data_IF_686751013494
#
_entry.id   IF_686751013494
#
_cell.length_a   1.000
_cell.length_b   1.000
_cell.length_c   1.000
_cell.angle_alpha   90.00
_cell.angle_beta   90.00
_cell.angle_gamma   90.00
#
_symmetry.space_group_name_H-M   'P 1'
#
loop_
_entity.id
_entity.type
_entity.pdbx_description
1 polymer ?
#
# COMPACT_ATOMS: atom_id res chain seq x y z
N UNK A 1 -0.50 -32.11 -8.33
CA UNK A 1 -0.42 -31.46 -6.10
C UNK A 1 -2.42 -30.93 -6.49
N UNK A 2 -2.72 -31.30 -5.01
CA UNK A 2 -4.25 -30.56 -5.15
C UNK A 2 -3.75 -28.68 -4.96
N UNK A 3 -4.84 -27.78 -5.24
CA UNK A 3 -4.90 -26.81 -4.73
C UNK A 3 -4.65 -26.19 -3.48
N UNK A 4 -3.77 -25.23 -3.00
CA UNK A 4 -3.88 -24.84 -1.52
C UNK A 4 -5.25 -24.16 -1.64
N UNK A 5 -5.86 -24.70 -0.24
CA UNK A 5 -6.76 -24.10 0.59
C UNK A 5 -6.65 -22.56 1.38
N UNK A 6 -7.20 -21.37 0.40
CA UNK A 6 -7.13 -20.19 0.77
C UNK A 6 -8.10 -19.35 1.82
N UNK A 7 -7.46 -20.03 3.30
CA UNK A 7 -8.00 -19.34 4.80
C UNK A 7 -8.49 -18.05 4.78
N UNK A 8 -7.50 -17.24 3.99
CA UNK A 8 -7.51 -15.56 3.80
C UNK A 8 -8.41 -15.17 3.23
N UNK A 9 -9.21 -15.70 2.06
CA UNK A 9 -10.51 -15.76 1.42
C UNK A 9 -11.50 -15.29 2.58
N UNK A 10 -11.48 -16.27 2.89
CA UNK A 10 -12.91 -16.96 4.14
C UNK A 10 -12.57 -15.58 5.07
N UNK A 11 -11.41 -15.62 5.93
CA UNK A 11 -11.25 -14.61 6.78
C UNK A 11 -9.63 -13.76 6.55
N UNK A 12 -9.74 -12.55 6.43
CA UNK A 12 -8.59 -11.55 6.01
C UNK A 12 -7.81 -11.50 7.70
N UNK A 13 -8.46 -11.65 8.48
CA UNK A 13 -7.76 -11.63 9.97
C UNK A 13 -7.25 -13.03 10.78
N UNK A 14 -7.44 -13.94 9.98
CA UNK A 14 -6.67 -15.08 10.62
C UNK A 14 -5.47 -14.96 10.15
N UNK A 15 -4.63 -15.39 11.55
CA UNK A 15 -3.32 -14.86 11.84
C UNK A 15 -2.44 -16.58 11.81
N UNK A 16 -2.81 -17.12 12.17
CA UNK A 16 -2.69 -18.84 12.25
C UNK A 16 -3.17 -19.84 11.76
N UNK A 17 -2.84 -20.51 11.59
CA UNK A 17 -3.32 -22.00 11.24
C UNK A 17 -2.13 -23.21 11.20
N UNK A 18 -3.05 -24.72 11.43
CA UNK A 18 -2.12 -25.59 11.24
C UNK A 18 -2.63 -26.03 9.35
N UNK A 19 -1.25 -26.59 8.65
CA UNK A 19 -1.41 -27.17 7.58
C UNK A 19 -0.32 -28.19 7.44
N UNK A 20 -0.50 -28.98 6.61
CA UNK A 20 0.28 -30.53 6.11
C UNK A 20 1.25 -30.41 4.69
N UNK A 21 2.38 -29.94 4.85
CA UNK A 21 3.05 -29.96 3.82
C UNK A 21 3.28 -30.85 2.49
N UNK A 22 2.30 -29.92 1.17
CA UNK A 22 2.46 -30.82 0.17
C UNK A 22 3.60 -31.41 -0.12
N UNK A 23 4.22 -30.32 -0.47
CA UNK A 23 5.58 -29.93 -1.38
C UNK A 23 6.86 -29.54 -0.44
N UNK A 24 7.93 -29.56 -0.90
CA UNK A 24 9.29 -28.83 0.07
C UNK A 24 10.60 -29.01 -0.89
N UNK A 25 10.64 -27.91 -1.58
CA UNK A 25 11.66 -27.69 -2.79
C UNK A 25 13.08 -26.57 -2.52
N UNK A 26 13.42 -27.87 -2.43
CA UNK A 26 15.48 -26.52 -2.37
C UNK A 26 15.47 -25.14 -3.27
N UNK A 27 15.98 -23.71 -3.13
CA UNK A 27 15.75 -23.51 -3.91
C UNK A 27 18.13 -23.22 -3.86
N UNK A 28 18.79 -23.47 -5.16
CA UNK A 28 19.78 -23.81 -4.65
C UNK A 28 20.88 -22.41 -4.78
N UNK A 29 20.15 -21.44 -5.32
CA UNK A 29 20.96 -19.87 -5.27
C UNK A 29 20.92 -19.24 -4.31
N UNK A 30 20.02 -19.75 -3.23
CA UNK A 30 19.72 -18.86 -2.08
C UNK A 30 19.95 -19.16 -0.88
N UNK A 31 20.49 -21.46 -1.02
CA UNK A 31 20.42 -21.73 -0.60
C UNK A 31 19.12 -21.77 0.78
N UNK A 32 17.97 -21.45 0.58
CA UNK A 32 16.81 -21.72 0.73
C UNK A 32 16.00 -22.65 0.40
N UNK A 33 14.61 -22.27 0.58
CA UNK A 33 13.81 -22.89 -0.65
C UNK A 33 12.15 -23.24 -0.73
N UNK A 34 11.85 -23.22 -0.95
CA UNK A 34 9.55 -23.11 -1.20
C UNK A 34 9.05 -24.82 -0.77
N UNK A 35 8.34 -24.27 0.45
CA UNK A 35 6.95 -25.12 0.58
C UNK A 35 5.46 -24.86 0.54
N UNK A 36 4.95 -25.70 -0.10
CA UNK A 36 3.89 -25.69 -0.51
C UNK A 36 2.98 -26.54 0.17
N UNK A 37 1.66 -25.97 1.24
CA UNK A 37 0.81 -26.55 2.22
C UNK A 37 -0.38 -26.49 1.38
N UNK A 38 -1.45 -27.65 2.02
CA UNK A 38 -2.59 -28.00 2.00
C UNK A 38 -3.50 -27.03 2.41
N UNK A 39 -3.19 -25.87 2.77
CA UNK A 39 -4.32 -24.73 3.73
C UNK A 39 -3.51 -23.77 3.86
N UNK A 40 -3.36 -22.12 3.82
CA UNK A 40 -2.62 -21.32 4.15
C UNK A 40 -3.28 -20.29 4.37
N UNK A 41 -2.97 -19.05 5.58
CA UNK A 41 -3.42 -18.05 6.27
C UNK A 41 -2.26 -17.17 5.21
N UNK A 42 -1.22 -17.37 4.48
CA UNK A 42 -0.61 -16.59 4.18
C UNK A 42 -1.39 -16.20 2.47
N UNK A 43 -1.59 -14.58 2.21
CA UNK A 43 -1.71 -13.84 0.56
C UNK A 43 -0.36 -14.32 0.24
N UNK A 44 -0.46 -14.26 -1.27
CA UNK A 44 0.74 -14.48 -1.82
C UNK A 44 0.56 -13.15 -2.81
N UNK A 45 1.80 -13.13 -3.35
CA UNK A 45 1.40 -11.88 -3.76
C UNK A 45 0.38 -11.20 -5.54
N UNK A 46 -0.40 -10.24 -5.41
CA UNK A 46 -1.47 -10.62 -6.31
C UNK A 46 -2.13 -9.41 -6.25
N UNK A 47 -2.62 -8.56 -7.62
CA UNK A 47 -3.15 -7.56 -7.59
C UNK A 47 -2.70 -6.39 -7.47
N UNK A 48 -1.53 -6.15 -7.20
CA UNK A 48 -0.70 -4.65 -6.67
C UNK A 48 -0.82 -4.75 -5.30
N UNK A 49 -1.24 -5.99 -4.95
CA UNK A 49 -0.46 -6.14 -2.67
C UNK A 49 0.57 -7.23 -3.08
N UNK A 50 1.78 -6.49 -2.41
CA UNK A 50 2.52 -7.68 -1.89
C UNK A 50 1.79 -8.73 -1.06
N UNK A 51 2.67 -9.74 -0.87
CA UNK A 51 3.08 -11.02 -0.23
C UNK A 51 2.79 -10.88 1.12
N UNK A 52 2.45 -11.64 1.82
CA UNK A 52 2.40 -12.17 3.70
C UNK A 52 3.81 -12.12 3.90
N UNK A 53 4.42 -12.14 4.93
CA UNK A 53 5.35 -12.44 5.60
C UNK A 53 5.03 -13.46 7.19
N UNK A 54 6.27 -13.80 7.58
CA UNK A 54 5.86 -14.74 9.05
C UNK A 54 6.81 -15.97 8.95
N UNK A 55 6.10 -16.97 9.60
CA UNK A 55 7.09 -18.16 9.99
C UNK A 55 6.25 -19.48 9.98
N UNK A 56 6.83 -20.41 9.58
CA UNK A 56 6.15 -21.95 9.68
C UNK A 56 7.17 -23.00 10.67
N UNK A 57 6.62 -23.12 11.40
CA UNK A 57 7.11 -24.31 12.72
C UNK A 57 6.33 -25.55 12.79
N UNK A 58 7.53 -26.09 12.51
CA UNK A 58 7.83 -27.41 11.97
C UNK A 58 7.22 -28.49 13.56
N UNK A 59 6.81 -29.45 13.59
CA UNK A 59 6.29 -30.69 14.55
C UNK A 59 7.53 -30.75 15.57
N UNK A 60 9.02 -30.76 15.01
CA UNK A 60 10.08 -30.40 16.15
C UNK A 60 10.29 -29.42 16.44
N UNK A 61 9.37 -28.19 16.77
CA UNK A 61 9.95 -26.95 17.25
C UNK A 61 10.97 -26.22 15.82
N UNK A 62 11.42 -26.79 14.62
CA UNK A 62 12.34 -25.93 13.83
C UNK A 62 11.40 -24.33 13.44
N UNK A 63 11.85 -23.56 13.27
CA UNK A 63 10.97 -22.43 13.10
C UNK A 63 11.39 -21.88 11.82
N UNK A 64 10.62 -21.51 10.48
CA UNK A 64 10.92 -20.80 9.14
C UNK A 64 10.42 -19.65 8.81
N UNK A 65 11.56 -19.34 8.21
CA UNK A 65 10.82 -17.63 8.44
C UNK A 65 10.38 -17.81 6.75
N UNK A 66 9.16 -17.23 6.14
CA UNK A 66 8.69 -17.30 5.16
C UNK A 66 8.94 -15.70 4.61
N UNK A 67 9.35 -15.59 3.82
CA UNK A 67 9.89 -13.54 3.18
C UNK A 67 9.06 -13.05 2.24
N UNK A 68 8.51 -14.34 1.66
CA UNK A 68 7.74 -14.12 0.08
C UNK A 68 6.58 -15.34 -0.01
N UNK A 69 5.86 -15.02 -0.73
CA UNK A 69 4.39 -16.11 -1.33
C UNK A 69 4.26 -16.10 -2.22
N UNK A 70 4.14 -16.67 -3.41
CA UNK A 70 3.04 -17.08 -4.97
C UNK A 70 2.72 -17.95 -5.05
N UNK A 71 2.05 -17.65 -5.94
CA UNK A 71 0.44 -18.62 -6.47
C UNK A 71 0.83 -19.12 -7.70
N UNK A 72 0.99 -20.50 -8.42
CA UNK A 72 1.56 -21.27 -9.08
C UNK A 72 0.35 -22.23 -9.70
N UNK A 73 -0.47 -21.98 -10.68
CA UNK A 73 -1.28 -23.54 -10.50
C UNK A 73 -2.50 -23.86 -9.60
N UNK A 74 -2.37 -23.08 -8.75
CA UNK A 74 -3.88 -23.05 -7.59
C UNK A 74 -2.87 -23.53 -6.28
N UNK A 75 -1.21 -23.90 -6.27
CA UNK A 75 -0.54 -24.02 -5.13
C UNK A 75 -0.08 -22.60 -4.66
N UNK A 76 -0.21 -22.12 -3.44
CA UNK A 76 0.89 -21.77 -2.73
C UNK A 76 1.44 -22.24 -2.39
N UNK A 77 3.30 -21.11 -2.34
CA UNK A 77 4.04 -22.04 -2.45
C UNK A 77 4.56 -20.27 -1.50
N UNK A 78 5.54 -20.80 -0.20
CA UNK A 78 6.19 -20.19 0.54
C UNK A 78 7.44 -20.55 0.68
N UNK A 79 7.76 -18.75 0.25
CA UNK A 79 9.25 -18.88 -0.09
C UNK A 79 10.06 -18.62 1.47
N UNK A 80 10.64 -19.58 2.09
CA UNK A 80 11.55 -19.92 3.09
C UNK A 80 13.35 -19.54 2.83
N UNK A 81 13.81 -19.22 4.32
CA UNK A 81 15.51 -18.94 4.18
C UNK A 81 15.66 -20.28 4.56
N UNK A 82 15.46 -21.11 5.08
CA UNK A 82 16.13 -22.10 4.95
C UNK A 82 15.05 -23.73 4.78
N UNK A 83 15.87 -24.68 4.01
CA UNK A 83 14.73 -25.81 3.86
C UNK A 83 15.36 -26.84 4.99
N UNK A 84 15.27 -27.21 6.46
CA UNK A 84 15.34 -28.42 6.78
C UNK A 84 15.04 -30.05 6.23
N UNK A 85 15.24 -30.55 7.14
CA UNK A 85 15.32 -32.19 6.90
C UNK A 85 13.82 -32.68 6.95
N UNK A 86 13.47 -31.79 7.76
CA UNK A 86 12.11 -32.06 8.70
C UNK A 86 10.65 -31.86 7.65
N UNK A 87 11.07 -30.84 6.83
CA UNK A 87 10.38 -30.20 5.59
C UNK A 87 9.65 -31.20 4.60
N UNK A 88 9.33 -32.74 5.24
CA UNK A 88 8.78 -33.24 4.04
C UNK A 88 7.61 -33.38 4.15
N UNK A 89 7.25 -33.88 2.49
CA UNK A 89 5.42 -34.03 2.32
C UNK A 89 4.89 -34.59 3.36
N UNK A 90 3.38 -34.28 4.01
CA UNK A 90 3.19 -34.61 4.61
C UNK A 90 3.36 -34.28 6.24
N UNK A 91 4.63 -33.85 6.63
CA UNK A 91 4.41 -33.32 7.95
C UNK A 91 3.69 -31.83 8.06
N UNK A 92 3.35 -31.82 9.20
CA UNK A 92 2.62 -30.78 10.11
C UNK A 92 3.89 -29.17 9.94
N UNK A 93 3.20 -28.37 9.74
CA UNK A 93 3.59 -26.79 9.90
C UNK A 93 2.29 -25.87 10.55
N UNK A 94 3.06 -25.56 11.74
CA UNK A 94 1.87 -24.21 12.19
C UNK A 94 2.60 -23.29 11.42
N UNK A 95 1.79 -22.26 11.20
CA UNK A 95 1.19 -21.07 10.08
C UNK A 95 1.05 -20.21 11.50
N UNK A 96 1.86 -19.15 11.26
CA UNK A 96 1.87 -17.29 12.10
C UNK A 96 2.63 -16.31 10.74
N UNK A 97 1.49 -15.45 10.38
CA UNK A 97 1.74 -14.17 9.64
C UNK A 97 2.23 -13.10 10.87
N UNK A 98 3.52 -12.15 10.28
CA UNK A 98 3.09 -10.83 10.44
C UNK A 98 2.21 -10.23 10.35
N UNK A 99 1.45 -9.91 11.24
CA UNK A 99 0.07 -9.38 11.25
C UNK A 99 0.08 -7.68 11.32
N UNK A 100 1.46 -6.95 11.72
CA UNK A 100 1.72 -5.66 11.28
C UNK A 100 2.31 -5.82 10.14
N UNK A 101 2.45 -6.43 9.22
CA UNK A 101 2.69 -6.22 7.52
C UNK A 101 1.13 -6.62 6.91
N UNK A 102 0.30 -7.92 7.43
CA UNK A 102 -0.99 -7.99 6.97
C UNK A 102 -1.62 -6.64 6.80
N UNK A 103 -1.65 -6.04 7.89
CA UNK A 103 -3.06 -5.16 8.68
C UNK A 103 -2.59 -4.11 7.99
N UNK A 104 -1.34 -3.21 7.84
CA UNK A 104 -0.93 -2.41 7.21
C UNK A 104 -1.37 -2.55 5.78
N UNK A 105 -1.05 -3.61 4.94
CA UNK A 105 -1.54 -4.07 3.46
C UNK A 105 -2.84 -3.79 3.26
N UNK A 106 -3.58 -4.05 4.23
CA UNK A 106 -5.02 -4.24 4.35
C UNK A 106 -5.55 -2.72 4.34
N UNK A 107 -5.00 -2.04 5.38
CA UNK A 107 -5.34 -0.57 5.22
C UNK A 107 -4.90 -0.17 3.66
N UNK A 108 -3.45 0.36 3.71
CA UNK A 108 -2.85 0.44 1.83
C UNK A 108 -4.31 -0.04 1.01
N UNK A 109 -4.86 -1.02 0.83
CA UNK A 109 -5.81 -1.74 -0.37
C UNK A 109 -6.98 -1.08 0.17
N UNK A 110 -7.94 -1.24 1.25
CA UNK A 110 -9.03 -0.80 1.71
C UNK A 110 -9.65 0.76 1.33
N UNK A 111 -8.04 1.75 1.58
CA UNK A 111 -7.91 2.75 1.17
C UNK A 111 -7.82 3.27 -0.25
N UNK A 112 -7.20 2.39 -0.88
CA UNK A 112 -7.04 2.85 -2.58
C UNK A 112 -8.43 2.69 -3.21
N UNK A 113 -9.19 1.01 -2.42
CA UNK A 113 -10.56 1.10 -3.15
C UNK A 113 -11.56 1.95 -3.00
N UNK A 114 -11.36 3.11 -1.60
CA UNK A 114 -11.92 3.80 -1.20
C UNK A 114 -12.04 5.49 -2.16
N UNK A 115 -10.70 5.30 -2.20
CA UNK A 115 -10.02 6.69 -3.24
C UNK A 115 -10.43 6.70 -4.58
N UNK A 116 -10.17 5.29 -5.13
CA UNK A 116 -10.44 5.34 -6.78
C UNK A 116 -11.70 5.25 -6.76
N UNK A 117 -12.54 4.63 -6.04
CA UNK A 117 -14.53 4.79 -6.29
C UNK A 117 -14.78 6.16 -6.39
N UNK A 118 -14.05 6.86 -5.20
CA UNK A 118 -14.73 8.33 -4.90
C UNK A 118 -14.38 9.63 -6.24
N UNK A 119 -12.70 8.67 -6.48
CA UNK A 119 -11.90 9.52 -7.63
C UNK A 119 -13.12 9.37 -9.66
N UNK A 120 -13.90 8.29 -9.26
CA UNK A 120 -14.18 7.77 -10.53
C UNK A 120 -15.97 8.09 -10.43
N UNK A 121 -16.34 7.94 -8.84
CA UNK A 121 -17.95 8.97 -9.01
C UNK A 121 -17.66 10.49 -9.25
N UNK A 122 -16.51 11.10 -8.80
CA UNK A 122 -16.49 12.65 -8.95
C UNK A 122 -16.05 12.75 -10.21
N UNK A 123 -15.31 12.36 -10.85
CA UNK A 123 -14.58 12.64 -12.32
C UNK A 123 -14.51 11.73 -13.22
N UNK A 124 -15.11 10.48 -13.26
CA UNK A 124 -15.06 9.03 -14.22
C UNK A 124 -13.63 8.51 -14.53
N UNK A 125 -13.23 9.13 -13.40
CA UNK A 125 -11.48 8.36 -13.04
C UNK A 125 -11.43 7.31 -13.27
N UNK A 126 -10.85 6.25 -13.97
CA UNK A 126 -10.56 4.79 -13.89
C UNK A 126 -9.41 4.47 -13.16
N UNK A 127 -8.74 3.50 -12.10
CA UNK A 127 -8.00 3.53 -11.86
C UNK A 127 -7.16 2.35 -12.74
N UNK A 128 -6.07 3.39 -13.95
CA UNK A 128 -5.17 2.02 -14.65
C UNK A 128 -3.94 1.69 -14.35
N UNK A 129 -3.55 1.98 -12.83
CA UNK A 129 -2.00 1.59 -12.05
C UNK A 129 -2.77 1.64 -11.26
N UNK A 130 -2.04 0.43 -10.08
CA UNK A 130 -1.94 0.14 -8.92
C UNK A 130 -0.96 -0.59 -8.31
N UNK A 131 -0.23 -0.22 -7.50
CA UNK A 131 0.79 -1.27 -6.67
C UNK A 131 1.31 -0.53 -5.32
N UNK A 132 0.98 -1.29 -4.14
CA UNK A 132 1.85 -1.03 -3.13
C UNK A 132 2.99 -1.07 -2.38
N UNK A 133 3.50 -0.17 -2.51
CA UNK A 133 5.32 0.01 -2.30
C UNK A 133 5.36 0.01 -1.03
N UNK A 134 6.68 -0.35 -0.26
CA UNK A 134 6.95 0.10 0.79
C UNK A 134 6.44 1.29 1.43
N UNK A 135 6.96 1.92 1.14
CA UNK A 135 6.70 3.56 1.76
C UNK A 135 5.16 4.50 1.33
N UNK A 136 4.56 4.01 -0.08
CA UNK A 136 3.44 4.56 -0.36
C UNK A 136 2.72 3.77 -1.20
N UNK A 137 1.42 3.96 -1.88
CA UNK A 137 0.64 3.07 -2.77
C UNK A 137 0.64 3.95 -4.01
N UNK A 138 0.84 3.60 -5.13
CA UNK A 138 1.05 4.16 -6.40
C UNK A 138 -0.42 4.19 -7.02
N UNK A 139 -0.79 4.96 -7.58
CA UNK A 139 -2.10 4.98 -7.98
C UNK A 139 -2.34 5.73 -9.22
N UNK A 140 -2.55 5.49 -10.96
CA UNK A 140 -2.57 5.97 -11.78
C UNK A 140 -4.03 6.26 -12.20
N UNK A 141 -4.20 7.65 -12.52
CA UNK A 141 -6.01 7.75 -12.89
C UNK A 141 -5.98 7.75 -14.87
N UNK A 142 -7.27 7.53 -15.35
CA UNK A 142 -7.23 7.55 -16.42
C UNK A 142 -7.42 9.27 -17.13
N UNK A 143 -7.67 9.97 -16.04
CA UNK A 143 -8.05 11.52 -16.63
C UNK A 143 -7.39 12.48 -15.92
N UNK A 144 -6.63 13.61 -16.22
CA UNK A 144 -6.29 14.61 -15.24
C UNK A 144 -7.56 15.19 -14.22
N UNK A 145 -6.83 15.55 -13.18
CA UNK A 145 -7.24 15.93 -12.03
C UNK A 145 -6.74 16.85 -11.65
N UNK A 146 -7.62 18.17 -11.21
CA UNK A 146 -7.08 19.38 -10.40
C UNK A 146 -6.82 19.61 -9.06
N UNK A 147 -5.70 19.83 -8.51
CA UNK A 147 -4.99 20.03 -7.64
C UNK A 147 -6.38 20.00 -6.26
N UNK A 148 -7.07 21.12 -6.57
CA UNK A 148 -8.51 21.13 -6.16
C UNK A 148 -9.24 19.46 -5.66
N UNK A 149 -9.64 19.21 -7.05
CA UNK A 149 -10.24 17.99 -6.76
C UNK A 149 -9.61 17.62 -5.88
N UNK A 150 -8.29 17.26 -6.34
CA UNK A 150 -7.96 15.81 -5.41
C UNK A 150 -8.08 16.32 -4.15
N UNK A 151 -7.76 17.45 -3.67
CA UNK A 151 -8.07 17.87 -2.33
C UNK A 151 -9.70 17.01 -1.45
N UNK A 152 -10.69 17.70 -2.85
CA UNK A 152 -12.13 17.52 -2.41
C UNK A 152 -12.35 16.06 -1.95
N UNK A 153 -11.68 14.90 -3.17
CA UNK A 153 -11.48 13.91 -3.38
C UNK A 153 -11.13 13.40 -2.05
N UNK A 154 -9.90 13.57 -1.53
CA UNK A 154 -9.18 13.25 -0.12
C UNK A 154 -10.20 13.35 1.03
N UNK A 155 -10.99 14.41 0.88
CA UNK A 155 -11.82 14.99 2.17
C UNK A 155 -12.78 13.76 1.99
N UNK A 156 -13.88 13.64 0.65
CA UNK A 156 -14.66 12.83 0.50
C UNK A 156 -14.42 11.46 0.75
N UNK A 157 -13.29 10.60 0.47
CA UNK A 157 -12.39 9.62 1.02
C UNK A 157 -12.22 9.41 2.45
N UNK A 158 -12.17 10.35 3.07
CA UNK A 158 -12.03 10.44 4.68
C UNK A 158 -13.26 10.51 5.17
N UNK A 159 -14.75 10.73 4.64
CA UNK A 159 -15.41 10.78 5.12
C UNK A 159 -16.25 9.50 5.39
N UNK A 160 -16.25 9.11 3.99
CA UNK A 160 -16.09 7.06 3.99
C UNK A 160 -15.89 6.22 5.59
N UNK A 161 -14.08 6.63 5.58
CA UNK A 161 -14.10 6.10 6.51
C UNK A 161 -14.57 6.47 8.13
N UNK A 162 -14.68 7.81 8.33
CA UNK A 162 -15.24 8.71 9.49
C UNK A 162 -16.78 7.54 9.92
N UNK A 163 -17.61 7.39 8.77
CA UNK A 163 -18.70 6.77 8.79
C UNK A 163 -18.62 5.41 9.22
N UNK A 164 -17.57 5.04 9.12
CA UNK A 164 -17.21 3.33 9.55
C UNK A 164 -18.18 2.21 8.78
N UNK A 165 -18.40 2.55 8.04
CA UNK A 165 -18.73 1.13 7.18
C UNK A 165 -18.44 -0.04 6.45
N UNK A 166 -19.11 -1.28 6.91
CA UNK A 166 -19.04 -2.87 6.63
C UNK A 166 -18.22 -2.81 5.49
N UNK A 167 -16.96 -3.55 4.94
CA UNK A 167 -16.53 -3.83 3.71
C UNK A 167 -16.94 -5.31 3.63
N UNK A 168 -17.81 -5.22 2.48
CA UNK A 168 -18.90 -6.41 2.07
C UNK A 168 -18.15 -7.13 1.22
N UNK A 169 -17.78 -8.55 1.08
CA UNK A 169 -17.05 -9.41 0.05
C UNK A 169 -17.85 -10.40 -0.26
N UNK A 170 -18.82 -10.75 -1.03
CA UNK A 170 -19.34 -11.62 -1.77
C UNK A 170 -18.95 -12.37 -2.77
N UNK A 171 -19.98 -13.79 -3.33
CA UNK A 171 -18.94 -14.51 -4.22
C UNK A 171 -20.46 -14.76 -5.21
N UNK A 172 -20.85 -13.44 -5.81
CA UNK A 172 -22.33 -14.02 -6.47
C UNK A 172 -22.29 -14.88 -7.80
N UNK A 173 -23.12 -15.17 -7.98
CA UNK A 173 -23.79 -16.05 -9.36
C UNK A 173 -23.51 -15.63 -10.35
N UNK A 174 -23.34 -16.27 -11.51
CA UNK A 174 -22.97 -15.32 -12.89
C UNK A 174 -24.60 -14.61 -13.35
N UNK A 175 -25.80 -14.86 -12.59
CA UNK A 175 -26.79 -14.48 -12.93
C UNK A 175 -26.99 -12.90 -12.44
N UNK A 176 -26.65 -13.04 -10.58
CA UNK A 176 -26.17 -12.15 -9.76
C UNK A 176 -25.18 -10.91 -10.21
N UNK A 177 -24.14 -11.32 -10.58
CA UNK A 177 -23.30 -10.79 -11.73
C UNK A 177 -23.45 -10.02 -12.69
N UNK A 178 -24.13 -10.72 -13.15
CA UNK A 178 -25.03 -9.63 -14.65
C UNK A 178 -25.59 -8.51 -14.24
N UNK A 179 -26.42 -8.85 -13.55
CA UNK A 179 -27.33 -7.62 -12.55
C UNK A 179 -26.60 -6.74 -11.80
N UNK A 180 -25.07 -6.66 -11.53
CA UNK A 180 -24.25 -6.02 -10.54
C UNK A 180 -23.45 -5.09 -11.57
N UNK A 181 -23.69 -3.88 -11.23
CA UNK A 181 -22.87 -2.48 -11.97
C UNK A 181 -21.57 -3.04 -10.63
N UNK A 182 -20.32 -2.91 -10.93
CA UNK A 182 -19.14 -3.38 -10.67
C UNK A 182 -17.83 -2.75 -11.67
N UNK A 183 -16.70 -2.34 -11.08
CA UNK A 183 -15.42 -1.86 -11.91
C UNK A 183 -14.39 -3.22 -11.41
N UNK A 184 -13.76 -3.38 -12.69
CA UNK A 184 -12.48 -4.33 -12.85
C UNK A 184 -11.59 -4.26 -13.95
N UNK A 185 -10.33 -4.72 -13.18
CA UNK A 185 -9.55 -4.11 -13.91
C UNK A 185 -8.83 -5.05 -15.41
N UNK A 186 -9.34 -6.02 -14.99
CA UNK A 186 -9.07 -7.51 -16.07
C UNK A 186 -10.83 -8.46 -16.24
N UNK A 187 -10.59 -8.98 -17.47
CA UNK A 187 -11.71 -9.97 -17.45
C UNK A 187 -11.31 -11.02 -16.83
N UNK A 188 -12.19 -11.64 -15.61
CA UNK A 188 -11.98 -12.72 -14.80
C UNK A 188 -12.80 -14.04 -15.29
N UNK A 189 -12.28 -15.01 -15.69
CA UNK A 189 -12.45 -15.94 -15.90
C UNK A 189 -12.80 -16.86 -14.23
N UNK A 190 -13.89 -17.46 -14.31
CA UNK A 190 -14.51 -18.15 -12.90
C UNK A 190 -15.25 -17.52 -11.92
N UNK A 191 -15.07 -17.87 -10.82
CA UNK A 191 -15.59 -17.41 -9.94
C UNK A 191 -15.23 -16.05 -9.47
N UNK A 192 -15.91 -14.76 -9.92
CA UNK A 192 -15.79 -13.66 -9.38
C UNK A 192 -16.29 -13.00 -7.60
N UNK A 193 -14.78 -12.48 -7.07
CA UNK A 193 -14.95 -12.02 -5.74
C UNK A 193 -15.53 -10.52 -5.67
N UNK A 194 -16.72 -10.06 -4.90
CA UNK A 194 -16.82 -8.82 -5.12
C UNK A 194 -16.22 -7.91 -3.92
N UNK A 195 -15.84 -7.15 -3.93
CA UNK A 195 -15.61 -6.48 -2.61
C UNK A 195 -16.58 -4.80 -2.65
N UNK A 196 -17.23 -4.66 -1.84
CA UNK A 196 -18.61 -3.57 -1.77
C UNK A 196 -17.81 -2.62 -0.74
N UNK A 197 -17.95 -1.64 -0.79
CA UNK A 197 -17.40 -0.47 0.12
C UNK A 197 -18.62 0.40 -0.09
N UNK A 198 -19.81 0.41 1.07
CA UNK A 198 -20.75 1.42 0.53
C UNK A 198 -20.73 3.02 0.03
N UNK A 199 -21.11 3.66 -0.63
CA UNK A 199 -20.77 5.16 -0.54
C UNK A 199 -19.55 4.81 -1.51
N UNK A 200 -18.85 4.09 -1.52
CA UNK A 200 -17.47 4.81 -2.43
C UNK A 200 -16.86 3.77 -3.54
N UNK A 201 -17.39 2.16 -3.34
CA UNK A 201 -16.67 1.28 -4.46
C UNK A 201 -17.32 -0.01 -4.71
N UNK A 202 -17.74 -0.44 -5.35
CA UNK A 202 -17.90 -1.96 -6.03
C UNK A 202 -17.16 -2.30 -6.82
N UNK A 203 -16.46 -2.86 -6.62
CA UNK A 203 -14.90 -3.73 -7.46
C UNK A 203 -15.11 -5.39 -7.59
N UNK A 204 -14.67 -5.74 -8.46
CA UNK A 204 -13.58 -7.13 -8.41
C UNK A 204 -12.41 -7.09 -8.01
N UNK A 205 -12.26 -7.67 -6.83
CA UNK A 205 -10.52 -7.97 -6.26
C UNK A 205 -10.55 -8.68 -5.25
N UNK A 206 -9.45 -9.88 -5.35
CA UNK A 206 -8.84 -10.66 -4.80
C UNK A 206 -7.75 -10.64 -3.47
N UNK A 207 -7.54 -9.06 -3.36
CA UNK A 207 -6.96 -8.52 -1.96
C UNK A 207 -7.29 -8.56 -0.90
N UNK A 208 -6.58 -7.94 0.38
CA UNK A 208 -6.86 -8.69 1.80
C UNK A 208 -7.76 -6.92 2.10
N UNK A 209 -8.72 -7.10 2.69
CA UNK A 209 -9.33 -5.49 3.03
C UNK A 209 -9.70 -5.87 4.54
N UNK A 210 -10.07 -4.56 4.95
CA UNK A 210 -10.29 -4.18 6.15
C UNK A 210 -11.58 -4.30 6.71
N UNK A 211 -12.55 -4.72 7.72
CA UNK A 211 -13.79 -5.29 7.87
C UNK A 211 -14.49 -4.22 7.71
N UNK A 212 -14.30 -2.93 8.04
CA UNK A 212 -14.96 -1.53 7.85
C UNK A 212 -13.72 -0.61 7.87
N UNK A 213 -14.33 0.29 7.44
CA UNK A 213 -13.67 1.37 6.84
C UNK A 213 -13.07 2.65 7.70
N UNK A 214 -13.28 2.84 9.19
CA UNK A 214 -12.88 3.33 10.09
C UNK A 214 -11.33 2.44 10.44
N UNK A 215 -11.55 1.00 10.02
CA UNK A 215 -10.00 0.71 9.99
C UNK A 215 -8.81 0.99 9.37
N UNK A 216 -9.44 1.60 8.27
CA UNK A 216 -8.28 1.87 7.36
C UNK A 216 -7.34 3.71 8.07
N UNK A 217 -7.93 4.56 9.08
CA UNK A 217 -7.59 5.28 9.99
C UNK A 217 -7.91 6.63 9.07
N UNK A 218 -6.83 6.76 8.24
CA UNK A 218 -6.53 8.43 7.67
C UNK A 218 -6.24 7.87 6.02
N UNK A 219 -6.33 8.42 4.78
CA UNK A 219 -5.92 8.51 3.61
C UNK A 219 -5.59 10.04 3.71
N UNK A 220 -4.28 10.14 2.77
CA UNK A 220 -3.46 11.05 2.46
C UNK A 220 -2.75 11.03 0.93
N UNK A 221 -2.87 11.97 0.19
CA UNK A 221 -2.72 12.05 -0.77
C UNK A 221 -1.36 12.67 -0.96
N UNK A 222 0.12 12.73 -1.01
CA UNK A 222 0.97 12.99 -1.05
C UNK A 222 1.73 14.03 -1.98
N UNK A 223 1.84 13.19 -3.29
CA UNK A 223 1.66 13.60 -4.13
C UNK A 223 0.68 12.99 -5.43
N UNK A 224 1.29 14.69 -6.33
CA UNK A 224 0.13 14.57 -7.74
C UNK A 224 1.33 14.61 -9.11
N UNK A 225 1.28 14.01 -10.32
CA UNK A 225 1.89 14.42 -11.23
C UNK A 225 1.74 13.94 -12.48
N UNK A 226 1.34 14.58 -13.93
CA UNK A 226 0.85 14.01 -14.82
C UNK A 226 1.37 12.87 -15.48
N UNK A 227 0.71 12.47 -15.90
CA UNK A 227 1.23 10.81 -16.34
C UNK A 227 -0.02 10.28 -17.08
N UNK A 228 0.53 9.93 -18.46
CA UNK A 228 0.25 9.50 -19.76
C UNK A 228 -1.72 10.13 -19.68
N UNK A 229 -1.59 11.03 -19.70
CA UNK A 229 -3.46 11.62 -20.34
C UNK A 229 -4.20 11.47 -18.82
N UNK A 230 -3.43 11.24 -17.75
CA UNK A 230 -4.22 11.26 -16.34
C UNK A 230 -3.38 11.67 -15.22
N UNK A 231 -3.36 11.18 -14.12
CA UNK A 231 -2.24 12.04 -13.04
C UNK A 231 -1.65 10.64 -12.13
N UNK A 232 -0.68 10.60 -11.57
CA UNK A 232 0.63 9.46 -10.83
C UNK A 232 0.09 10.03 -9.83
N UNK A 233 -0.65 9.55 -8.59
CA UNK A 233 -1.27 9.53 -7.15
C UNK A 233 0.20 8.73 -6.30
N UNK A 234 0.61 9.68 -5.34
CA UNK A 234 1.31 8.76 -4.35
C UNK A 234 0.66 9.01 -2.82
N UNK A 235 -0.09 7.85 -2.08
CA UNK A 235 -1.17 7.82 -1.15
C UNK A 235 -0.81 7.04 -0.25
N UNK A 236 -0.71 7.20 1.09
CA UNK A 236 -0.66 6.91 2.46
C UNK A 236 -2.24 6.29 2.82
N UNK A 237 -2.13 5.08 4.02
CA UNK A 237 -2.93 5.14 4.73
C UNK A 237 -2.89 4.29 6.38
N UNK A 238 -3.86 5.03 6.89
CA UNK A 238 -3.68 4.28 8.14
C UNK A 238 -1.97 4.60 8.81
N UNK A 239 -1.90 3.64 9.79
CA UNK A 239 -0.37 3.68 10.38
C UNK A 239 0.71 4.77 9.21
N UNK A 240 0.56 4.72 8.41
CA UNK A 240 1.98 5.20 7.39
C UNK A 240 1.27 6.50 7.14
N UNK A 241 -0.15 7.21 7.33
CA UNK A 241 -0.65 8.49 6.96
C UNK A 241 0.15 8.98 8.59
N UNK A 242 -0.05 8.66 9.34
CA UNK A 242 0.45 9.21 10.53
C UNK A 242 1.92 9.69 11.00
N UNK A 243 2.76 8.51 10.31
CA UNK A 243 4.13 8.44 10.40
C UNK A 243 4.72 9.63 9.34
N UNK A 244 4.14 9.30 8.43
CA UNK A 244 3.73 10.60 7.40
C UNK A 244 3.70 12.30 7.98
N UNK A 245 2.45 12.34 8.65
CA UNK A 245 2.43 13.60 9.52
C UNK A 245 3.16 14.11 10.85
N UNK A 246 3.70 13.08 11.52
CA UNK A 246 4.58 12.82 12.44
C UNK A 246 6.19 13.79 11.97
N UNK A 247 6.06 13.06 10.73
CA UNK A 247 7.78 13.73 9.89
C UNK A 247 7.66 15.02 9.82
N UNK A 248 6.19 15.13 9.14
CA UNK A 248 6.23 16.65 8.53
C UNK A 248 6.64 17.38 9.42
N UNK A 249 5.74 17.14 10.78
CA UNK A 249 5.71 17.56 12.25
C UNK A 249 7.61 18.41 12.71
N UNK A 250 7.89 17.24 12.61
CA UNK A 250 9.69 17.13 13.08
C UNK A 250 9.93 18.01 11.92
N UNK A 251 10.32 17.74 10.87
CA UNK A 251 10.52 18.57 9.84
C UNK A 251 10.04 20.09 9.94
N UNK A 252 9.41 20.54 10.44
CA UNK A 252 8.61 22.25 10.60
C UNK A 252 9.23 22.61 12.00
N UNK A 253 9.44 21.58 12.65
CA UNK A 253 10.14 22.26 14.23
C UNK A 253 11.25 22.56 13.75
N UNK A 254 11.63 21.88 13.49
CA UNK A 254 14.18 21.55 12.63
C UNK A 254 14.09 22.88 12.45
N UNK A 255 12.93 23.50 11.52
CA UNK A 255 13.42 24.51 10.47
C UNK A 255 12.89 26.09 11.65
N UNK A 256 12.03 25.29 12.20
CA UNK A 256 11.27 26.68 13.29
C UNK A 256 12.32 26.82 13.99
N UNK A 257 12.99 25.88 14.81
CA UNK A 257 14.32 25.80 15.83
C UNK A 257 15.59 26.76 14.93
N UNK A 258 15.85 26.42 13.93
CA UNK A 258 17.07 27.36 12.97
C UNK A 258 16.42 28.22 12.88
N UNK A 259 15.23 28.56 12.43
CA UNK A 259 14.87 30.36 11.77
C UNK A 259 14.50 31.11 13.03
N UNK A 260 14.25 30.39 14.71
CA UNK A 260 13.63 31.06 15.64
C UNK A 260 12.42 31.13 15.50
N UNK A 261 11.68 30.83 14.72
CA UNK A 261 10.26 30.96 14.08
C UNK A 261 9.23 30.04 14.64
N UNK A 262 8.07 30.52 15.05
CA UNK A 262 7.08 29.77 15.66
C UNK A 262 6.75 28.70 14.52
N UNK A 263 5.78 27.51 14.73
CA UNK A 263 5.46 26.59 13.73
C UNK A 263 4.30 27.12 12.35
N UNK A 264 3.56 28.06 12.84
CA UNK A 264 2.46 29.11 12.00
C UNK A 264 3.49 30.14 11.64
N UNK A 265 4.64 30.27 11.90
CA UNK A 265 5.45 31.39 11.20
C UNK A 265 6.80 30.79 10.16
N UNK A 266 6.86 29.67 10.20
CA UNK A 266 8.09 28.81 9.42
C UNK A 266 8.44 29.20 7.83
N UNK A 267 7.30 29.46 7.42
CA UNK A 267 7.41 29.81 6.02
C UNK A 267 7.63 31.24 5.38
N UNK A 268 6.89 31.85 6.66
CA UNK A 268 7.34 33.59 6.64
C UNK A 268 8.83 33.29 6.66
N UNK A 269 9.66 33.12 7.77
CA UNK A 269 10.58 33.25 8.47
C UNK A 269 11.75 32.58 7.53
N UNK A 270 11.57 31.64 6.46
CA UNK A 270 12.43 31.20 5.45
C UNK A 270 12.04 32.33 4.37
N UNK A 271 11.50 32.82 3.88
CA UNK A 271 11.02 33.96 2.89
C UNK A 271 11.73 34.94 3.14
N UNK A 272 11.64 35.60 4.55
CA UNK A 272 12.90 36.63 4.66
C UNK A 272 14.07 36.22 4.73
N UNK A 273 14.75 35.08 5.17
CA UNK A 273 15.83 34.68 4.97
C UNK A 273 16.81 34.56 3.95
N UNK A 274 15.54 34.35 2.87
CA UNK A 274 15.98 34.10 0.93
C UNK A 274 16.32 35.37 0.99
N UNK A 275 15.58 36.13 1.14
CA UNK A 275 15.37 37.56 0.72
C UNK A 275 15.99 38.57 0.77
N UNK A 276 16.81 38.27 2.24
CA UNK A 276 18.08 38.78 2.92
C UNK A 276 19.01 38.14 2.11
N UNK A 277 19.53 37.06 2.07
CA UNK A 277 20.37 36.08 1.45
C UNK A 277 20.97 36.87 -0.26
N UNK A 278 19.29 37.06 -0.70
CA UNK A 278 19.08 37.60 -2.38
C UNK A 278 20.06 39.13 -2.45
N UNK A 279 19.13 39.70 -0.78
CA UNK A 279 20.01 41.25 -1.45
C UNK A 279 21.53 41.50 -1.09
N UNK A 280 21.93 40.43 0.00
CA UNK A 280 23.26 40.24 0.60
C UNK A 280 24.09 39.71 -0.94
N UNK A 281 23.80 38.84 -1.28
CA UNK A 281 24.16 38.30 -2.54
C UNK A 281 24.57 39.68 -3.75
N UNK A 282 23.60 40.53 -4.30
CA UNK A 282 23.58 41.54 -4.84
C UNK A 282 24.02 42.26 -4.36
N UNK A 283 24.26 42.96 -2.91
CA UNK A 283 25.32 43.92 -2.95
C UNK A 283 26.86 43.22 -2.81
N UNK A 284 27.18 42.29 -2.28
CA UNK A 284 28.69 41.65 -3.09
C UNK A 284 29.14 41.22 -3.59
N UNK A 285 27.92 41.33 -4.65
CA UNK A 285 28.60 41.32 -6.41
C UNK A 285 28.53 42.61 -6.48
N UNK A 286 27.78 43.81 -6.60
CA UNK A 286 28.40 45.08 -6.49
C UNK A 286 29.75 45.29 -5.91
N UNK A 287 30.29 45.20 -4.80
CA UNK A 287 31.12 45.34 -3.97
C UNK A 287 32.71 44.75 -4.65
N UNK A 288 32.45 43.50 -5.57
CA UNK A 288 33.44 42.93 -6.08
C UNK A 288 33.61 43.33 -7.37
N UNK A 289 32.35 43.76 -8.12
CA UNK A 289 32.57 44.74 -9.32
C UNK A 289 33.58 46.14 -9.22
N UNK A 290 32.86 46.41 -8.40
CA UNK A 290 33.63 47.90 -7.64
C UNK A 290 34.87 47.42 -7.81
N UNK A 291 35.14 46.92 -6.82
CA UNK A 291 37.02 46.51 -6.67
C UNK A 291 37.57 46.23 -7.83
N UNK A 292 37.49 45.05 -9.18
CA UNK A 292 37.68 45.02 -10.11
C UNK A 292 38.19 46.45 -11.15
N UNK A 293 37.27 47.38 -11.18
CA UNK A 293 36.91 48.15 -11.64
C UNK A 293 37.97 49.55 -11.30
N UNK A 294 38.48 49.35 -9.96
CA UNK A 294 39.66 50.10 -9.03
C UNK A 294 41.23 49.13 -8.95
N UNK A 295 40.92 48.09 -9.84
CA UNK A 295 42.37 47.61 -9.84
C UNK A 295 42.83 47.10 -11.45
N UNK A 296 42.37 47.67 -12.16
CA UNK A 296 42.51 47.68 -13.24
C UNK A 296 43.59 48.37 -13.65
N UNK A 297 44.65 48.71 -14.14
CA UNK A 297 45.94 49.42 -14.30
C UNK A 297 45.09 50.45 -15.71
#
# INVERSE_FOLDING_TARGET
>A
MQPTEKYYEHDAYRREAVGHILAAEPDSRTGGGRIALDGTVFYPEGGGQPADRGTLTLADGTVLTVTDVHEQAGVIWHMVTSLPAGAVPGAEAAQAIDWAWRFDKMQQHTGEHILSGILHQMFRAENVGFHIGSDAVRMDTSVPISAEGLREAELAANRIIWENVPVLITYPTPEELAALTYRSKKEIAGQVRIVTIPGADVCACCGTHTAATGQVGQIKILTSENYKGGVRLSVVCGGRALREAQAMRSRQADIGALLSAKADQTAVAVHRVYDEYTALKFAHFGLCSHCLLYTSP
#
